data_IF_299652437699
#
_entry.id   IF_299652437699
#
_cell.length_a   1.000
_cell.length_b   1.000
_cell.length_c   1.000
_cell.angle_alpha   90.00
_cell.angle_beta   90.00
_cell.angle_gamma   90.00
#
_symmetry.space_group_name_H-M   'P 1'
#
loop_
_entity.id
_entity.type
_entity.pdbx_description
1 polymer ?
#
# COMPACT_ATOMS: atom_id res chain seq x y z
N UNK A 1 5.64 10.39 -12.53
CA UNK A 1 5.84 10.74 -12.15
C UNK A 1 5.75 12.59 -11.97
N UNK A 2 5.02 13.69 -11.16
CA UNK A 2 5.40 14.57 -11.48
C UNK A 2 6.88 14.54 -10.79
N UNK A 3 7.64 16.28 -11.24
CA UNK A 3 8.35 16.72 -10.26
C UNK A 3 8.41 17.37 -8.89
N UNK A 4 8.84 17.01 -7.83
CA UNK A 4 8.48 17.95 -7.02
C UNK A 4 8.86 18.70 -6.87
N UNK A 5 7.83 19.81 -6.53
CA UNK A 5 8.28 21.59 -6.59
C UNK A 5 8.78 21.88 -5.32
N UNK A 6 9.59 22.61 -5.40
CA UNK A 6 10.61 23.28 -4.36
C UNK A 6 9.79 23.66 -3.37
N UNK A 7 8.41 24.06 -3.40
CA UNK A 7 7.98 24.68 -2.11
C UNK A 7 7.14 23.79 -1.30
N UNK A 8 7.88 22.23 -1.90
CA UNK A 8 7.08 21.34 -0.83
C UNK A 8 8.10 21.17 0.65
N UNK A 9 9.45 21.56 0.11
CA UNK A 9 10.33 21.21 0.88
C UNK A 9 10.08 21.00 2.56
N UNK A 10 9.57 22.45 2.79
CA UNK A 10 9.40 23.00 3.99
C UNK A 10 8.06 21.93 4.61
N UNK A 11 7.38 21.48 4.25
CA UNK A 11 6.08 20.59 3.90
C UNK A 11 6.87 18.96 4.09
N UNK A 12 7.41 18.84 3.30
CA UNK A 12 8.00 17.64 3.86
C UNK A 12 8.40 17.38 4.76
N UNK A 13 9.85 18.27 5.03
CA UNK A 13 10.12 18.31 6.13
C UNK A 13 9.64 18.00 7.81
N UNK A 14 8.73 19.48 7.89
CA UNK A 14 7.78 19.46 9.06
C UNK A 14 7.04 18.00 9.26
N UNK A 15 6.39 17.56 8.25
CA UNK A 15 6.11 16.04 8.05
C UNK A 15 6.56 14.96 8.59
N UNK A 16 7.94 15.20 8.77
CA UNK A 16 9.07 14.58 9.14
C UNK A 16 9.15 14.81 10.39
N UNK A 17 9.26 15.94 11.02
CA UNK A 17 9.51 16.62 12.37
C UNK A 17 10.93 16.81 12.67
N UNK A 18 11.42 17.08 11.04
CA UNK A 18 12.89 17.64 10.98
C UNK A 18 13.35 19.21 11.28
N UNK A 19 14.32 19.26 11.99
CA UNK A 19 14.75 20.65 11.75
C UNK A 19 15.59 20.92 10.26
N UNK A 20 15.86 22.30 10.20
CA UNK A 20 16.37 22.87 8.99
C UNK A 20 17.86 22.18 9.28
N UNK A 21 18.38 22.63 10.36
CA UNK A 21 19.28 22.23 10.59
C UNK A 21 19.83 20.71 10.08
N UNK A 22 19.25 19.96 10.63
CA UNK A 22 19.32 17.96 10.27
C UNK A 22 18.95 18.00 9.01
N UNK A 23 18.05 18.56 7.80
CA UNK A 23 18.08 18.54 6.67
C UNK A 23 19.55 18.89 5.86
N UNK A 24 20.12 20.51 6.60
CA UNK A 24 20.79 20.86 5.76
C UNK A 24 22.38 19.71 5.95
N UNK A 25 22.25 19.65 7.05
CA UNK A 25 23.55 18.19 7.52
C UNK A 25 23.58 17.64 6.63
N UNK A 26 21.98 16.37 6.31
CA UNK A 26 22.47 15.46 5.57
C UNK A 26 22.23 15.19 4.20
N UNK A 27 21.74 16.79 3.31
CA UNK A 27 21.85 17.41 2.07
C UNK A 27 23.30 17.84 1.40
N UNK A 28 24.18 17.97 2.81
CA UNK A 28 25.61 18.46 2.53
C UNK A 28 25.10 19.98 2.24
N UNK A 29 24.66 21.11 3.01
CA UNK A 29 23.88 22.46 2.85
C UNK A 29 24.18 22.99 3.89
N UNK A 30 24.15 24.63 3.94
CA UNK A 30 24.30 25.20 4.45
C UNK A 30 22.87 25.60 5.55
N UNK A 31 22.22 25.53 6.46
CA UNK A 31 21.34 25.72 7.37
C UNK A 31 20.56 26.87 6.63
N UNK A 32 21.52 28.16 6.24
CA UNK A 32 21.13 29.25 5.91
C UNK A 32 20.51 29.16 4.36
N UNK A 33 21.46 28.25 3.56
CA UNK A 33 20.59 28.13 2.03
C UNK A 33 19.14 27.31 2.09
N UNK A 34 19.17 26.05 2.95
CA UNK A 34 17.63 25.84 3.81
C UNK A 34 16.62 26.99 3.69
N UNK A 35 16.75 27.66 4.72
CA UNK A 35 15.94 28.67 5.36
C UNK A 35 15.73 29.52 3.58
N UNK A 36 16.59 29.85 3.20
CA UNK A 36 16.44 30.83 1.85
C UNK A 36 15.26 30.35 0.90
N UNK A 37 15.66 28.60 0.66
CA UNK A 37 14.91 28.06 -0.40
C UNK A 37 13.57 28.05 0.39
N UNK A 38 13.52 27.29 1.58
CA UNK A 38 11.99 27.13 2.56
C UNK A 38 11.48 28.62 2.38
N UNK A 39 11.85 29.47 2.46
CA UNK A 39 11.24 31.40 2.63
C UNK A 39 11.42 31.66 0.82
N UNK A 40 11.28 30.86 0.12
CA UNK A 40 11.19 31.38 -1.53
C UNK A 40 11.95 32.62 -1.68
N UNK A 41 13.09 32.84 -0.75
CA UNK A 41 14.18 33.99 -0.95
C UNK A 41 15.56 33.19 -2.14
N UNK A 42 15.67 32.13 -2.68
CA UNK A 42 16.72 31.49 -3.33
C UNK A 42 16.24 30.31 -3.79
N UNK A 43 16.83 30.04 -5.36
CA UNK A 43 16.20 28.82 -5.78
C UNK A 43 17.61 27.67 -5.68
N UNK A 44 17.18 26.72 -5.52
CA UNK A 44 19.04 25.96 -5.67
C UNK A 44 19.28 25.50 -6.85
N UNK A 45 20.66 25.15 -7.38
CA UNK A 45 20.29 24.34 -8.36
C UNK A 45 20.39 23.03 -8.21
N UNK A 46 20.19 22.79 -9.60
CA UNK A 46 19.12 21.17 -9.49
C UNK A 46 20.23 20.04 -8.54
N UNK A 47 21.30 19.92 -8.74
CA UNK A 47 22.21 19.11 -8.04
C UNK A 47 21.71 19.54 -6.58
N UNK A 48 22.03 20.43 -6.06
CA UNK A 48 21.89 21.45 -4.56
C UNK A 48 19.95 20.54 -4.31
N UNK A 49 19.13 20.79 -4.99
CA UNK A 49 17.63 20.57 -4.85
C UNK A 49 17.46 19.23 -4.96
N UNK A 50 18.42 18.20 -6.01
CA UNK A 50 18.53 16.30 -6.24
C UNK A 50 18.88 16.10 -4.25
N UNK A 51 20.11 16.44 -3.88
CA UNK A 51 20.47 16.55 -2.50
C UNK A 51 19.50 16.86 -1.34
N UNK A 52 18.32 17.54 -1.33
CA UNK A 52 17.64 18.25 -0.61
C UNK A 52 16.21 17.29 -0.57
N UNK A 53 15.84 16.93 -1.58
CA UNK A 53 14.86 16.14 -1.82
C UNK A 53 15.29 14.31 -1.82
N UNK A 54 17.04 13.96 -2.21
CA UNK A 54 17.14 12.89 -1.92
C UNK A 54 17.49 11.98 -0.24
N UNK A 55 17.61 12.99 0.79
CA UNK A 55 17.92 13.62 1.79
C UNK A 55 16.81 13.47 2.24
N UNK A 56 15.23 14.21 2.41
CA UNK A 56 14.05 14.17 2.67
C UNK A 56 14.00 12.41 2.73
N UNK A 57 13.89 12.24 1.21
CA UNK A 57 13.35 10.57 0.73
C UNK A 57 13.89 9.52 2.16
N UNK A 58 15.30 9.58 1.95
CA UNK A 58 15.43 8.70 3.39
C UNK A 58 14.98 9.04 4.53
N UNK A 59 15.33 10.24 4.85
CA UNK A 59 14.15 10.45 6.23
C UNK A 59 12.64 9.95 5.96
N UNK A 60 11.85 10.10 4.83
CA UNK A 60 10.73 9.69 5.13
C UNK A 60 10.78 7.66 4.96
N UNK A 61 11.38 7.49 4.51
CA UNK A 61 12.20 6.10 4.66
C UNK A 61 12.47 5.02 6.26
N UNK A 62 12.97 6.48 7.01
CA UNK A 62 13.56 6.10 8.26
C UNK A 62 12.50 6.09 9.34
N UNK A 63 11.14 7.05 8.99
CA UNK A 63 10.02 7.84 9.93
C UNK A 63 9.29 6.44 9.80
N UNK A 64 8.81 5.23 9.34
CA UNK A 64 8.25 4.13 9.51
C UNK A 64 8.59 3.37 10.54
N UNK A 65 7.94 3.74 11.91
CA UNK A 65 8.25 2.61 13.19
C UNK A 65 7.50 1.15 12.60
N UNK A 66 6.93 1.02 12.04
CA UNK A 66 6.12 -0.06 11.65
C UNK A 66 6.16 -0.89 9.91
N UNK A 67 6.64 -2.05 9.85
CA UNK A 67 6.39 -2.73 8.61
C UNK A 67 5.20 -3.80 8.41
N UNK A 68 5.02 -3.79 7.25
CA UNK A 68 3.83 -4.59 6.46
C UNK A 68 3.62 -5.59 7.35
N UNK A 69 4.70 -6.36 7.61
CA UNK A 69 4.22 -7.54 8.55
C UNK A 69 3.90 -7.55 9.84
N UNK A 70 3.93 -5.93 10.41
CA UNK A 70 3.64 -6.17 11.91
C UNK A 70 2.13 -5.67 11.84
N UNK A 71 1.39 -5.46 10.77
CA UNK A 71 -0.05 -4.70 10.38
C UNK A 71 -1.05 -5.59 9.47
N UNK A 72 -0.18 -6.54 8.78
CA UNK A 72 -0.67 -7.56 7.84
C UNK A 72 -1.75 -8.53 8.69
N UNK A 73 -3.00 -9.04 8.32
CA UNK A 73 -3.87 -9.43 8.68
C UNK A 73 -3.17 -11.63 8.47
N UNK A 74 -2.67 -11.63 9.65
CA UNK A 74 -2.63 -13.44 9.62
C UNK A 74 -3.16 -14.15 10.47
N UNK A 75 -3.80 -15.74 10.11
CA UNK A 75 -3.24 -16.33 9.22
C UNK A 75 -4.01 -15.89 7.90
N UNK A 76 -3.76 -15.46 6.53
CA UNK A 76 -4.40 -15.36 5.86
C UNK A 76 -5.57 -16.72 5.25
N UNK A 77 -7.04 -15.93 5.18
CA UNK A 77 -8.11 -17.20 4.31
C UNK A 77 -7.73 -16.82 2.89
N UNK A 78 -7.51 -18.12 2.77
CA UNK A 78 -7.50 -18.45 1.02
C UNK A 78 -8.53 -19.33 0.64
N UNK A 79 -9.23 -19.15 -0.50
CA UNK A 79 -9.71 -20.16 -1.33
C UNK A 79 -9.50 -20.44 -2.97
N UNK A 80 -9.70 -21.44 -3.11
CA UNK A 80 -9.48 -22.40 -5.08
C UNK A 80 -10.29 -21.90 -5.51
N UNK A 81 -9.84 -21.49 -7.00
CA UNK A 81 -10.52 -21.28 -8.17
C UNK A 81 -11.60 -21.95 -8.30
N UNK A 82 -11.70 -23.22 -7.71
CA UNK A 82 -12.82 -24.47 -8.32
C UNK A 82 -14.21 -24.30 -7.61
N UNK A 83 -13.48 -23.30 -6.09
CA UNK A 83 -14.86 -23.11 -5.01
C UNK A 83 -16.26 -21.93 -5.80
N UNK A 84 -17.13 -21.74 -5.62
CA UNK A 84 -18.17 -20.74 -5.63
C UNK A 84 -18.04 -19.68 -5.02
N UNK A 85 -18.95 -19.03 -5.55
CA UNK A 85 -19.24 -17.49 -5.16
C UNK A 85 -20.07 -17.73 -4.07
N UNK A 86 -20.71 -18.85 -3.92
CA UNK A 86 -21.35 -18.96 -2.64
C UNK A 86 -20.97 -19.17 -1.26
N UNK A 87 -19.72 -19.82 -1.66
CA UNK A 87 -18.96 -20.43 -0.65
C UNK A 87 -18.02 -18.68 -0.03
N UNK A 88 -17.56 -18.29 -1.39
CA UNK A 88 -17.08 -16.73 -0.39
C UNK A 88 -17.88 -16.24 -0.15
N UNK A 89 -18.74 -15.65 -0.36
CA UNK A 89 -20.12 -15.28 0.47
C UNK A 89 -20.33 -15.05 2.25
N UNK A 90 -20.53 -16.68 1.88
CA UNK A 90 -20.48 -17.54 3.36
C UNK A 90 -18.76 -17.10 4.19
N UNK A 91 -17.89 -16.53 3.92
CA UNK A 91 -16.59 -17.26 3.86
C UNK A 91 -16.28 -15.76 4.66
N UNK A 92 -16.54 -14.66 3.64
CA UNK A 92 -16.67 -13.44 4.01
C UNK A 92 -17.82 -12.68 4.89
N UNK A 93 -18.87 -13.34 5.44
CA UNK A 93 -19.99 -12.96 6.22
C UNK A 93 -19.03 -13.73 7.17
N UNK A 94 -18.83 -15.12 7.67
CA UNK A 94 -18.59 -15.45 9.00
C UNK A 94 -17.44 -14.46 9.60
N UNK A 95 -16.25 -14.00 8.23
CA UNK A 95 -15.11 -13.65 8.91
C UNK A 95 -14.83 -12.51 9.14
N UNK A 96 -15.99 -11.35 8.77
CA UNK A 96 -16.15 -10.09 8.51
C UNK A 96 -15.33 -9.60 7.77
N UNK A 97 -14.82 -10.26 6.39
CA UNK A 97 -13.80 -9.55 5.51
C UNK A 97 -14.70 -9.43 4.10
N UNK A 98 -14.07 -8.32 2.95
CA UNK A 98 -14.63 -8.04 2.01
C UNK A 98 -13.49 -8.22 0.84
N UNK A 99 -12.41 -9.14 0.88
CA UNK A 99 -11.26 -9.63 0.11
C UNK A 99 -10.86 -10.96 0.33
N UNK A 100 -10.86 -11.63 -0.66
CA UNK A 100 -10.06 -13.22 -0.49
C UNK A 100 -9.65 -13.33 -1.66
N UNK A 101 -7.98 -13.76 -1.03
CA UNK A 101 -7.10 -14.00 -2.02
C UNK A 101 -7.68 -15.93 -2.78
N UNK A 102 -7.36 -15.89 -4.21
CA UNK A 102 -7.13 -17.24 -4.62
C UNK A 102 -6.03 -17.75 -5.19
N UNK A 103 -6.00 -18.72 -4.02
CA UNK A 103 -4.71 -19.66 -4.15
C UNK A 103 -4.79 -20.83 -5.49
N UNK A 104 -4.20 -21.52 -6.21
CA UNK A 104 -3.64 -22.78 -6.72
C UNK A 104 -2.57 -22.92 -6.11
N UNK A 105 -2.93 -24.57 -5.38
CA UNK A 105 -1.75 -24.69 -4.89
C UNK A 105 -1.37 -23.76 -3.59
N UNK A 106 0.13 -23.05 -4.27
CA UNK A 106 0.68 -22.70 -3.50
C UNK A 106 1.01 -21.47 -3.86
N UNK A 107 0.31 -20.79 -5.31
CA UNK A 107 0.57 -19.80 -6.05
C UNK A 107 -0.67 -18.91 -5.43
N UNK A 108 -0.24 -17.94 -5.29
CA UNK A 108 -1.87 -16.72 -5.44
C UNK A 108 -2.12 -16.42 -7.18
N UNK A 109 -3.21 -16.65 -7.65
CA UNK A 109 -3.92 -16.60 -9.13
C UNK A 109 -4.52 -15.57 -8.93
N UNK A 110 -5.72 -14.92 -8.09
CA UNK A 110 -6.02 -13.93 -8.35
C UNK A 110 -6.82 -13.21 -6.71
N UNK A 111 -7.30 -12.51 -6.79
CA UNK A 111 -8.65 -11.87 -5.42
C UNK A 111 -10.00 -11.70 -6.05
N UNK A 112 -10.77 -12.54 -5.32
CA UNK A 112 -12.19 -11.95 -4.98
C UNK A 112 -12.39 -10.89 -3.95
N UNK A 113 -13.38 -9.72 -4.21
CA UNK A 113 -13.49 -8.87 -3.49
C UNK A 113 -15.05 -8.66 -3.56
N UNK A 114 -15.93 -8.54 -2.27
CA UNK A 114 -17.83 -7.74 -2.19
C UNK A 114 -17.57 -7.13 -3.72
N UNK A 115 -17.22 -6.17 -3.76
CA UNK A 115 -17.21 -5.07 -4.57
C UNK A 115 -17.47 -6.15 -6.03
N UNK A 116 -16.72 -7.14 -6.22
CA UNK A 116 -16.84 -8.04 -7.60
C UNK A 116 -17.49 -8.87 -7.27
N UNK A 117 -17.92 -8.90 -6.39
CA UNK A 117 -19.25 -9.76 -6.53
C UNK A 117 -20.34 -9.10 -6.89
N UNK A 118 -20.77 -8.13 -6.25
CA UNK A 118 -21.37 -7.60 -6.35
C UNK A 118 -21.73 -6.83 -7.74
N UNK A 119 -20.86 -6.34 -8.80
CA UNK A 119 -20.54 -5.59 -9.33
C UNK A 119 -21.11 -7.17 -10.54
N UNK A 120 -20.76 -8.59 -10.34
CA UNK A 120 -20.84 -9.76 -11.39
C UNK A 120 -22.43 -10.00 -11.17
N UNK A 121 -23.63 -10.01 -9.81
CA UNK A 121 -24.92 -9.62 -9.70
C UNK A 121 -25.68 -9.22 -10.97
N UNK A 122 -24.95 -8.12 -10.94
CA UNK A 122 -25.55 -7.11 -11.45
C UNK A 122 -25.54 -7.37 -13.07
N UNK A 123 -25.04 -8.43 -13.25
CA UNK A 123 -24.71 -8.75 -15.43
C UNK A 123 -24.93 -10.34 -15.03
N UNK A 124 -25.55 -10.74 -14.35
CA UNK A 124 -26.09 -12.28 -13.86
C UNK A 124 -27.26 -12.60 -13.55
N UNK A 125 -27.92 -14.02 -14.32
CA UNK A 125 -29.10 -14.15 -13.97
C UNK A 125 -28.50 -14.68 -12.32
N UNK A 126 -29.54 -14.60 -11.38
CA UNK A 126 -29.55 -14.45 -10.08
C UNK A 126 -29.65 -15.97 -9.60
N UNK A 127 -30.07 -17.10 -10.43
CA UNK A 127 -30.52 -18.49 -9.96
C UNK A 127 -28.92 -19.21 -10.35
N UNK A 128 -28.23 -18.83 -11.57
CA UNK A 128 -26.94 -19.35 -11.62
C UNK A 128 -26.25 -18.99 -10.76
N UNK A 129 -25.83 -17.28 -10.91
CA UNK A 129 -24.75 -17.37 -10.17
C UNK A 129 -24.18 -17.48 -8.62
N UNK A 130 -25.11 -18.20 -7.59
CA UNK A 130 -24.02 -18.63 -6.95
C UNK A 130 -23.32 -19.52 -6.53
N UNK A 131 -23.80 -20.55 -7.92
CA UNK A 131 -22.82 -21.77 -8.27
C UNK A 131 -21.52 -21.54 -9.57
N UNK A 132 -21.29 -20.43 -10.16
CA UNK A 132 -20.37 -19.67 -10.48
C UNK A 132 -18.95 -19.99 -9.54
N UNK A 133 -17.96 -20.80 -10.49
CA UNK A 133 -17.00 -20.72 -9.79
C UNK A 133 -16.07 -19.42 -9.63
N UNK A 134 -15.25 -19.51 -8.52
CA UNK A 134 -14.23 -18.52 -8.67
C UNK A 134 -13.48 -17.75 -9.48
N UNK A 135 -12.70 -18.84 -10.19
CA UNK A 135 -11.95 -18.46 -11.30
C UNK A 135 -12.73 -17.39 -12.12
N UNK A 136 -14.08 -17.64 -12.22
CA UNK A 136 -14.32 -17.34 -13.02
C UNK A 136 -15.30 -15.37 -13.24
N UNK A 137 -14.70 -14.87 -12.11
CA UNK A 137 -14.98 -13.86 -11.22
C UNK A 137 -13.46 -13.03 -10.62
N UNK A 138 -13.01 -14.17 -10.02
CA UNK A 138 -11.73 -13.25 -9.74
C UNK A 138 -10.97 -11.92 -10.34
N UNK A 139 -10.17 -11.14 -10.39
CA UNK A 139 -9.93 -10.18 -10.46
C UNK A 139 -8.27 -11.16 -10.33
N UNK A 140 -7.04 -10.38 -11.48
CA UNK A 140 -5.72 -10.29 -10.80
C UNK A 140 -5.41 -10.23 -9.73
N UNK A 141 -4.18 -11.28 -9.26
CA UNK A 141 -3.52 -10.55 -8.09
C UNK A 141 -3.03 -9.53 -7.57
N UNK A 142 -3.18 -9.43 -6.62
CA UNK A 142 -2.96 -7.85 -6.12
C UNK A 142 -1.84 -7.34 -6.00
N UNK A 143 -0.88 -6.33 -6.02
CA UNK A 143 0.32 -6.06 -5.37
C UNK A 143 0.68 -7.14 -3.83
N UNK A 144 1.69 -7.60 -4.53
CA UNK A 144 2.99 -8.58 -3.30
C UNK A 144 3.74 -7.49 -2.58
N UNK A 145 4.07 -7.55 -1.40
CA UNK A 145 4.70 -6.16 -0.88
C UNK A 145 6.23 -7.67 -0.18
N UNK A 146 7.33 -7.17 0.46
CA UNK A 146 7.91 -7.72 1.70
C UNK A 146 7.38 -7.43 2.64
N UNK A 147 7.69 -8.66 3.89
CA UNK A 147 7.51 -8.60 5.30
C UNK A 147 8.06 -7.09 5.57
N UNK A 148 9.17 -7.14 5.68
CA UNK A 148 9.93 -5.52 5.55
C UNK A 148 9.86 -4.14 4.81
N UNK A 149 8.81 -4.37 4.13
CA UNK A 149 8.24 -3.05 3.44
C UNK A 149 7.68 -1.99 4.48
N UNK A 150 7.80 -0.86 4.39
CA UNK A 150 7.96 0.21 5.25
C UNK A 150 5.93 0.58 5.22
N UNK A 151 5.53 0.69 5.97
CA UNK A 151 3.78 1.00 6.37
C UNK A 151 3.71 2.41 5.37
N UNK A 152 4.31 3.62 5.29
CA UNK A 152 4.13 4.85 4.33
C UNK A 152 4.39 4.80 2.94
N UNK A 153 4.66 3.41 2.26
CA UNK A 153 4.70 2.98 1.16
C UNK A 153 3.09 2.05 0.77
N UNK A 154 2.19 1.21 1.58
CA UNK A 154 1.25 0.98 1.53
C UNK A 154 -0.10 2.34 1.31
N UNK A 155 -0.07 3.13 2.08
CA UNK A 155 -1.33 4.06 1.31
C UNK A 155 -1.44 4.29 0.20
N UNK A 156 -0.18 4.89 -0.94
CA UNK A 156 -0.34 5.02 -2.28
C UNK A 156 -0.62 4.02 -2.64
N UNK A 157 0.07 2.75 -2.44
CA UNK A 157 -0.99 1.63 -3.32
C UNK A 157 -1.90 0.91 -3.47
N UNK A 158 -2.86 1.37 -1.80
CA UNK A 158 -3.82 1.07 -1.27
C UNK A 158 -4.85 1.84 -2.28
N UNK A 159 -4.72 3.52 -2.74
CA UNK A 159 -5.21 4.03 -3.75
C UNK A 159 -5.97 3.13 -4.99
N UNK A 160 -5.30 2.11 -5.88
CA UNK A 160 -5.35 1.67 -7.07
C UNK A 160 -5.26 -0.09 -6.28
N UNK A 161 -5.31 -0.40 -5.26
CA UNK A 161 -5.54 -1.70 -4.68
C UNK A 161 -6.83 -2.05 -3.83
N UNK A 162 -7.41 -2.94 -3.56
CA UNK A 162 -8.35 -3.14 -2.53
C UNK A 162 -7.42 -3.52 -1.19
N UNK A 163 -6.34 -4.50 -1.84
CA UNK A 163 -6.00 -5.07 -0.63
C UNK A 163 -4.21 -5.19 -1.35
N UNK A 164 -3.11 -5.81 -0.22
CA UNK A 164 -2.18 -5.64 -0.71
C UNK A 164 -1.93 -7.23 0.20
N UNK A 165 -1.05 -7.99 -0.15
CA UNK A 165 -0.55 -9.47 -0.29
C UNK A 165 0.90 -9.07 0.75
N UNK A 166 1.35 -9.42 1.44
CA UNK A 166 2.16 -9.25 2.07
C UNK A 166 3.13 -11.26 2.15
N UNK A 167 4.47 -10.97 1.63
CA UNK A 167 5.65 -12.50 1.44
C UNK A 167 6.90 -11.74 2.93
N UNK A 168 7.09 -13.23 2.93
CA UNK A 168 8.31 -13.76 4.04
C UNK A 168 8.68 -14.66 3.15
N UNK A 169 10.01 -14.38 3.22
CA UNK A 169 11.06 -15.69 2.45
C UNK A 169 10.69 -16.43 1.16
N UNK A 170 9.25 -15.85 0.24
CA UNK A 170 8.98 -15.87 -0.93
C UNK A 170 7.34 -16.88 -0.78
N UNK A 171 6.87 -16.68 0.91
CA UNK A 171 5.67 -17.47 1.42
C UNK A 171 4.78 -16.08 1.25
N UNK A 172 3.64 -16.40 0.63
CA UNK A 172 2.49 -15.28 1.36
C UNK A 172 2.23 -15.62 2.72
N UNK A 173 1.67 -14.54 3.73
CA UNK A 173 1.75 -15.04 4.75
C UNK A 173 0.78 -14.14 5.19
N UNK A 174 0.51 -13.38 5.01
CA UNK A 174 -0.40 -11.96 5.31
C UNK A 174 -0.89 -11.16 4.08
N UNK A 175 -2.65 -10.53 4.60
CA UNK A 175 -3.22 -9.42 3.58
C UNK A 175 -3.63 -7.86 4.24
N UNK A 176 -3.19 -7.51 3.60
CA UNK A 176 -3.43 -6.24 4.14
C UNK A 176 -4.50 -5.14 3.41
N UNK A 177 -5.40 -4.42 3.81
CA UNK A 177 -6.27 -3.70 4.06
C UNK A 177 -6.37 -1.84 3.72
N UNK A 178 -7.33 -1.14 3.16
CA UNK A 178 -7.15 0.07 4.36
C UNK A 178 -7.69 0.22 5.28
N UNK A 179 -8.52 -0.57 5.92
CA UNK A 179 -8.70 -1.17 7.32
C UNK A 179 -7.45 -1.06 8.47
N UNK A 180 -6.78 -1.76 7.98
CA UNK A 180 -5.88 -2.51 8.71
C UNK A 180 -4.71 -0.81 8.56
N UNK A 181 -4.56 -0.43 7.74
CA UNK A 181 -3.93 1.33 7.84
C UNK A 181 -4.70 2.26 8.72
N UNK A 182 -5.54 2.14 8.88
CA UNK A 182 -6.44 3.09 9.60
C UNK A 182 -6.28 3.01 11.09
N UNK A 183 -5.65 1.60 11.62
CA UNK A 183 -5.49 1.59 12.53
C UNK A 183 -3.87 2.18 13.09
N UNK A 184 -3.40 2.80 12.22
CA UNK A 184 -2.13 3.04 12.55
C UNK A 184 -2.04 4.63 12.91
N UNK A 185 -2.87 5.39 12.72
CA UNK A 185 -3.62 6.79 12.80
C UNK A 185 -4.20 6.70 13.70
#
# INVERSE_FOLDING_TARGET
MSLPNLDSIKRQREKLHVSQKKLASMAGVSTSMINQIESGRSKPSYDTAKKIFGSLAILEGESSSHVAGEICKTPIEKMKPSQTINDAVKKMNEMAISQIPIFDGTEPVGVVSEEGLVKKLATTNASQWKKMQLKDVMTSVPPIVNYDTPTNTLGPLLQFTKCILVSKNSKIIGIITASDTLRMM
#
